data_IF_650082222204
#
_entry.id   IF_650082222204
#
_cell.length_a   1.000
_cell.length_b   1.000
_cell.length_c   1.000
_cell.angle_alpha   90.00
_cell.angle_beta   90.00
_cell.angle_gamma   90.00
#
_symmetry.space_group_name_H-M   'P 1'
#
loop_
_entity.id
_entity.type
_entity.pdbx_description
1 polymer ?
#
# COMPACT_ATOMS: atom_id res chain seq x y z
N UNK A 1 -11.82 -12.98 -6.94
CA UNK A 1 -12.80 -12.76 -6.16
C UNK A 1 -12.66 -13.77 -4.96
N UNK A 2 -11.87 -14.41 -4.53
CA UNK A 2 -11.30 -14.93 -3.45
C UNK A 2 -10.82 -14.08 -2.33
N UNK A 3 -9.22 -13.41 -2.86
CA UNK A 3 -8.49 -12.41 -2.49
C UNK A 3 -9.69 -10.85 -1.69
N UNK A 4 -9.74 -10.80 -2.53
CA UNK A 4 -11.18 -9.61 -2.31
C UNK A 4 -11.91 -10.08 -0.78
N UNK A 5 -12.38 -11.05 -1.00
CA UNK A 5 -13.32 -11.36 0.38
C UNK A 5 -12.21 -11.71 1.84
N UNK A 6 -10.93 -12.08 1.35
CA UNK A 6 -9.62 -12.08 2.40
C UNK A 6 -9.35 -11.24 3.01
N UNK A 7 -9.71 -10.10 2.02
CA UNK A 7 -8.87 -8.38 2.28
C UNK A 7 -9.97 -7.75 2.88
N UNK A 8 -11.26 -7.76 2.84
CA UNK A 8 -11.85 -7.37 3.30
C UNK A 8 -12.12 -8.30 4.41
N UNK A 9 -12.11 -9.19 4.97
CA UNK A 9 -12.18 -9.92 6.33
C UNK A 9 -11.07 -9.26 7.43
N UNK A 10 -10.08 -8.80 6.44
CA UNK A 10 -8.56 -8.33 7.31
C UNK A 10 -9.29 -7.30 7.67
N UNK A 11 -9.45 -6.11 6.71
CA UNK A 11 -10.24 -5.46 7.16
C UNK A 11 -11.12 -4.84 7.88
N UNK A 12 -12.25 -5.63 8.20
CA UNK A 12 -12.87 -5.61 9.36
C UNK A 12 -12.64 -5.76 10.64
N UNK A 13 -11.43 -6.69 10.66
CA UNK A 13 -10.72 -7.38 11.81
C UNK A 13 -10.32 -5.84 12.30
N UNK A 14 -9.66 -5.19 11.60
CA UNK A 14 -9.04 -3.96 11.95
C UNK A 14 -9.89 -2.96 12.39
N UNK A 15 -10.77 -2.80 11.58
CA UNK A 15 -12.38 -1.76 12.38
C UNK A 15 -12.95 -1.91 13.59
N UNK A 16 -12.81 -3.38 13.93
CA UNK A 16 -12.97 -3.83 15.06
C UNK A 16 -12.15 -3.77 16.32
N UNK A 17 -11.18 -2.33 15.91
CA UNK A 17 -9.92 -2.31 17.10
C UNK A 17 -9.05 -2.76 17.12
N UNK A 18 -9.12 -3.92 16.28
CA UNK A 18 -7.43 -5.04 16.80
C UNK A 18 -6.19 -4.40 16.03
N UNK A 19 -4.95 -4.65 16.74
CA UNK A 19 -3.98 -4.34 16.14
C UNK A 19 -3.11 -4.49 14.81
N UNK A 20 -3.24 -5.61 15.11
CA UNK A 20 -2.93 -7.16 14.10
C UNK A 20 -3.65 -7.21 12.90
N UNK A 21 -3.35 -7.74 11.46
CA UNK A 21 -4.04 -8.71 10.55
C UNK A 21 -4.14 -10.10 11.25
N UNK A 22 -5.51 -10.29 10.92
CA UNK A 22 -5.72 -12.00 11.40
C UNK A 22 -5.17 -13.13 9.94
N UNK A 23 -5.41 -14.07 10.34
CA UNK A 23 -4.40 -14.81 9.16
C UNK A 23 -6.04 -15.19 8.86
N UNK A 24 -6.27 -15.48 7.43
CA UNK A 24 -7.12 -15.60 6.84
C UNK A 24 -7.33 -16.99 5.73
N UNK A 25 -7.67 -17.77 5.53
CA UNK A 25 -7.44 -18.95 5.10
C UNK A 25 -8.38 -19.14 4.03
N UNK A 26 -8.06 -18.78 2.48
CA UNK A 26 -9.44 -18.84 2.05
C UNK A 26 -9.57 -20.22 0.87
N UNK A 27 -10.58 -20.97 1.31
CA UNK A 27 -10.75 -22.29 1.13
C UNK A 27 -11.82 -22.53 -0.09
N UNK A 28 -11.98 -23.18 -1.02
CA UNK A 28 -12.38 -23.40 -2.01
C UNK A 28 -12.72 -24.92 -2.46
N UNK A 29 -14.50 -25.13 -2.33
CA UNK A 29 -14.74 -26.53 -2.64
C UNK A 29 -15.29 -26.49 -3.98
N UNK A 30 -14.60 -27.62 -4.67
CA UNK A 30 -15.25 -28.00 -6.09
C UNK A 30 -15.82 -29.20 -6.18
N UNK A 31 -16.85 -29.19 -7.16
CA UNK A 31 -17.50 -30.58 -7.26
C UNK A 31 -17.70 -30.63 -8.76
N UNK A 32 -17.00 -31.16 -9.58
CA UNK A 32 -17.47 -31.23 -11.31
C UNK A 32 -16.99 -32.24 -11.57
N UNK A 33 -17.12 -32.11 -13.17
CA UNK A 33 -17.43 -33.36 -13.60
C UNK A 33 -15.31 -33.59 -13.71
N UNK A 34 -14.40 -33.47 -13.92
CA UNK A 34 -12.92 -33.36 -14.06
C UNK A 34 -12.22 -33.27 -12.80
N UNK A 35 -11.45 -34.64 -12.49
CA UNK A 35 -10.81 -34.81 -11.56
C UNK A 35 -9.56 -35.10 -11.81
N UNK A 36 -8.51 -34.74 -11.38
CA UNK A 36 -8.36 -33.44 -10.28
C UNK A 36 -8.73 -31.99 -10.94
N UNK A 37 -8.67 -31.22 -10.08
CA UNK A 37 -9.01 -30.22 -10.67
C UNK A 37 -7.88 -29.47 -11.48
N UNK A 38 -8.26 -29.21 -12.76
CA UNK A 38 -7.12 -28.93 -13.77
C UNK A 38 -6.56 -27.46 -13.83
N UNK A 39 -6.97 -26.67 -12.58
CA UNK A 39 -6.29 -25.07 -13.04
C UNK A 39 -5.92 -24.54 -11.92
N UNK A 40 -5.13 -23.65 -12.16
CA UNK A 40 -4.48 -23.05 -11.09
C UNK A 40 -5.12 -22.53 -9.83
N UNK A 41 -4.56 -22.87 -8.36
CA UNK A 41 -5.46 -22.25 -7.22
C UNK A 41 -4.25 -20.78 -6.99
N UNK A 42 -3.75 -20.85 -7.46
CA UNK A 42 -2.96 -19.78 -7.01
C UNK A 42 -3.03 -18.63 -7.52
N UNK A 43 -4.03 -17.63 -7.16
CA UNK A 43 -3.88 -16.50 -7.89
C UNK A 43 -3.04 -15.31 -7.90
N UNK A 44 -1.81 -15.48 -8.42
CA UNK A 44 -0.23 -15.30 -8.71
C UNK A 44 -0.38 -15.62 -10.32
N UNK A 45 -1.00 -16.93 -10.44
CA UNK A 45 -0.60 -17.23 -11.90
C UNK A 45 -1.87 -16.59 -12.89
N UNK A 46 -2.91 -15.86 -12.04
CA UNK A 46 -3.96 -15.12 -13.10
C UNK A 46 -3.16 -13.74 -13.64
N UNK A 47 -2.15 -13.18 -13.21
CA UNK A 47 -1.31 -12.19 -13.83
C UNK A 47 -0.71 -12.21 -15.50
N UNK A 48 -1.14 -10.77 -16.13
CA UNK A 48 -0.29 -11.31 -17.35
C UNK A 48 1.10 -11.83 -17.27
N UNK A 49 1.30 -11.08 -16.13
CA UNK A 49 2.92 -11.40 -16.02
C UNK A 49 3.29 -12.02 -14.59
N UNK A 50 2.76 -13.90 -14.32
CA UNK A 50 2.87 -14.15 -12.82
C UNK A 50 4.60 -14.03 -12.16
N UNK A 51 5.42 -14.07 -12.68
CA UNK A 51 7.07 -13.87 -12.44
C UNK A 51 7.39 -12.50 -11.54
N UNK A 52 6.74 -11.57 -12.83
CA UNK A 52 7.24 -10.24 -11.87
C UNK A 52 5.66 -10.30 -10.82
N UNK A 53 4.26 -10.59 -10.78
CA UNK A 53 3.29 -10.92 -9.39
C UNK A 53 3.64 -10.99 -8.29
N UNK A 54 4.55 -12.30 -8.59
CA UNK A 54 5.41 -13.47 -7.44
C UNK A 54 6.83 -12.47 -6.89
N UNK A 55 7.42 -11.27 -7.53
CA UNK A 55 8.37 -10.56 -7.14
C UNK A 55 7.84 -9.37 -6.38
N UNK A 56 6.52 -9.31 -6.68
CA UNK A 56 5.72 -8.08 -6.21
C UNK A 56 5.12 -8.37 -4.88
N UNK A 57 4.43 -9.58 -4.57
CA UNK A 57 3.31 -10.12 -4.16
C UNK A 57 3.89 -10.95 -2.70
N UNK A 58 5.28 -11.43 -2.85
CA UNK A 58 5.54 -13.29 -2.10
C UNK A 58 7.02 -11.93 -1.56
N UNK A 59 7.40 -10.70 -1.66
CA UNK A 59 8.78 -10.29 -0.88
C UNK A 59 8.00 -9.10 -0.13
N UNK A 60 9.14 -9.00 0.85
CA UNK A 60 8.66 -7.05 1.40
C UNK A 60 7.85 -6.24 0.06
N UNK A 61 7.46 -5.36 0.59
CA UNK A 61 6.33 -3.92 -0.32
C UNK A 61 8.01 -3.08 -0.39
N UNK A 62 8.50 -3.00 -1.83
CA UNK A 62 9.31 -2.30 -2.11
C UNK A 62 9.13 -0.80 -1.25
N UNK A 63 9.90 0.02 -0.35
CA UNK A 63 9.60 1.27 0.57
C UNK A 63 10.39 2.58 -0.42
N UNK A 64 9.52 3.15 -0.96
CA UNK A 64 11.18 4.50 -1.38
C UNK A 64 10.58 5.30 -0.81
N UNK A 65 11.63 5.83 0.05
CA UNK A 65 11.95 6.71 1.13
C UNK A 65 12.16 8.13 0.43
N UNK A 66 10.89 8.80 0.46
CA UNK A 66 11.42 10.31 -0.51
C UNK A 66 12.15 11.47 0.34
N UNK A 67 12.25 11.00 1.50
CA UNK A 67 12.69 12.17 2.62
C UNK A 67 14.13 12.40 2.16
N UNK A 68 14.63 11.22 1.76
CA UNK A 68 16.37 11.16 1.39
C UNK A 68 16.43 11.64 -0.11
N UNK A 69 15.71 11.48 -0.97
CA UNK A 69 15.79 11.89 -2.36
C UNK A 69 15.99 13.19 -2.41
N UNK A 70 17.30 13.63 -2.86
CA UNK A 70 17.67 15.29 -3.39
C UNK A 70 16.46 15.68 -4.46
N UNK A 71 15.89 16.53 -4.65
CA UNK A 71 15.02 17.23 -6.07
C UNK A 71 15.24 16.81 -6.78
N UNK A 72 16.59 17.26 -7.44
CA UNK A 72 17.07 16.40 -8.51
C UNK A 72 16.88 14.98 -8.99
N UNK A 73 17.00 14.59 -8.12
CA UNK A 73 16.77 12.49 -8.34
C UNK A 73 15.46 12.89 -8.91
N UNK A 74 14.25 13.06 -7.88
CA UNK A 74 13.02 13.03 -8.09
C UNK A 74 12.32 13.67 -9.34
N UNK A 75 12.86 14.68 -10.27
CA UNK A 75 12.76 15.19 -11.61
C UNK A 75 12.71 14.49 -12.47
N UNK A 76 13.85 13.26 -12.01
CA UNK A 76 14.03 12.22 -13.20
C UNK A 76 12.88 11.08 -13.28
N UNK A 77 12.02 10.58 -12.25
CA UNK A 77 10.86 9.74 -12.22
C UNK A 77 9.24 10.27 -12.76
N UNK A 78 9.94 10.64 -14.19
CA UNK A 78 9.07 11.23 -14.61
C UNK A 78 7.11 11.48 -14.51
N UNK A 79 6.94 9.89 -14.29
CA UNK A 79 5.52 9.86 -13.72
C UNK A 79 5.17 9.55 -12.00
N UNK A 80 6.03 9.30 -11.40
CA UNK A 80 6.12 9.25 -10.41
C UNK A 80 6.05 10.02 -9.27
N UNK A 81 7.12 11.19 -9.93
CA UNK A 81 7.37 12.64 -9.31
C UNK A 81 6.38 13.64 -8.55
N UNK A 82 5.61 13.71 -9.58
CA UNK A 82 4.21 14.00 -8.76
C UNK A 82 4.09 13.40 -7.59
N UNK A 83 3.20 11.97 -7.66
CA UNK A 83 2.98 11.51 -5.92
C UNK A 83 4.32 11.76 -4.94
N UNK A 84 5.29 11.23 -5.44
CA UNK A 84 6.56 11.53 -4.77
C UNK A 84 6.87 13.15 -4.08
N UNK A 85 6.49 13.95 -5.12
CA UNK A 85 6.59 15.08 -5.00
C UNK A 85 5.53 16.10 -3.98
N UNK A 86 4.08 15.41 -3.98
CA UNK A 86 3.04 15.46 -3.25
C UNK A 86 3.13 14.87 -1.73
N UNK A 87 3.98 13.44 -1.77
CA UNK A 87 3.59 13.12 -0.55
C UNK A 87 4.93 13.66 0.31
N UNK A 88 6.10 14.21 -0.03
CA UNK A 88 6.99 15.36 0.75
C UNK A 88 6.24 17.02 0.87
N UNK A 89 5.07 16.94 0.47
CA UNK A 89 4.47 18.04 1.13
C UNK A 89 3.65 18.48 1.81
N UNK A 90 3.51 16.85 2.08
CA UNK A 90 1.97 16.84 3.22
C UNK A 90 2.57 17.27 4.52
N UNK A 91 3.91 17.23 4.96
CA UNK A 91 4.31 17.57 6.07
C UNK A 91 5.00 18.39 6.25
N UNK A 92 5.34 19.14 5.61
CA UNK A 92 5.58 20.90 5.28
C UNK A 92 4.02 22.14 5.48
N UNK A 93 3.26 21.62 5.58
CA UNK A 93 1.93 22.39 5.86
C UNK A 93 1.70 22.98 7.38
N UNK A 94 2.28 21.70 8.14
CA UNK A 94 2.26 22.29 9.26
C UNK A 94 2.96 23.58 10.44
N UNK A 95 3.43 23.89 9.89
CA UNK A 95 5.01 24.79 10.21
C UNK A 95 4.47 26.31 9.95
N UNK A 96 3.60 26.65 9.19
CA UNK A 96 3.72 27.46 8.75
C UNK A 96 2.28 28.47 9.70
N UNK A 97 1.98 28.06 10.59
CA UNK A 97 0.76 28.77 11.44
C UNK A 97 1.54 29.53 12.96
N UNK A 98 2.90 29.59 13.46
CA UNK A 98 3.58 30.11 14.42
C UNK A 98 4.72 31.23 14.08
N UNK A 99 4.36 32.36 13.51
CA UNK A 99 5.12 33.28 13.68
C UNK A 99 4.18 34.70 13.26
N UNK A 100 3.11 35.19 13.92
CA UNK A 100 2.24 36.22 13.94
C UNK A 100 1.73 36.40 15.25
N UNK A 101 2.90 36.68 15.90
CA UNK A 101 2.64 37.83 17.34
C UNK A 101 3.64 37.93 18.14
N UNK A 102 4.64 38.44 17.40
CA UNK A 102 5.70 39.70 18.54
C UNK A 102 5.43 40.79 18.03
N UNK A 103 5.10 41.50 19.13
CA UNK A 103 5.15 42.94 19.46
C UNK A 103 3.81 43.96 19.84
N UNK A 104 4.06 43.76 21.72
CA UNK A 104 4.05 44.83 22.17
C UNK A 104 4.49 44.73 23.90
N UNK A 105 5.02 46.09 24.14
CA UNK A 105 5.84 45.45 25.79
C UNK A 105 4.67 46.42 26.77
N UNK A 106 5.20 45.97 28.04
CA UNK A 106 4.70 46.09 29.38
C UNK A 106 4.96 47.52 29.52
N UNK A 107 4.40 48.26 30.06
CA UNK A 107 4.63 49.60 30.60
C UNK A 107 3.43 50.72 30.50
#
# INVERSE_FOLDING_TARGET
RLMRYAMAAMQRHLEAGHKTLPLVVPMLFYHGNRSPYPFSLCWLDEFADPVMARKLYATAFPLVDITVVPDDEIMRHRRVALLELIQKHIRQRDSDGACRTAGRPAG
#
